data_IF_237115661907
#
_entry.id   IF_237115661907
#
_cell.length_a   1.000
_cell.length_b   1.000
_cell.length_c   1.000
_cell.angle_alpha   90.00
_cell.angle_beta   90.00
_cell.angle_gamma   90.00
#
_symmetry.space_group_name_H-M   'P 1'
#
loop_
_entity.id
_entity.type
_entity.pdbx_description
1 polymer ?
#
# COMPACT_ATOMS: atom_id res chain seq x y z
N UNK A 1 -17.79 40.51 -30.57
CA UNK A 1 -18.18 39.67 -31.14
C UNK A 1 -19.52 39.40 -29.93
N UNK A 2 -21.00 39.32 -30.30
CA UNK A 2 -21.87 39.14 -29.52
C UNK A 2 -21.36 38.03 -29.44
N UNK A 3 -21.64 37.22 -28.22
CA UNK A 3 -22.01 35.72 -28.21
C UNK A 3 -23.44 35.84 -28.24
N UNK A 4 -23.90 34.32 -28.75
CA UNK A 4 -25.64 34.01 -28.53
C UNK A 4 -25.57 33.85 -27.48
N UNK A 5 -26.87 34.16 -27.00
CA UNK A 5 -27.26 33.31 -25.64
C UNK A 5 -27.11 31.93 -25.43
N UNK A 6 -27.80 31.31 -26.84
CA UNK A 6 -27.50 29.87 -26.65
C UNK A 6 -26.23 29.51 -26.26
N UNK A 7 -25.08 29.72 -26.96
CA UNK A 7 -23.50 29.48 -26.96
C UNK A 7 -23.49 29.99 -25.77
N UNK A 8 -23.77 30.82 -24.65
CA UNK A 8 -23.18 31.28 -23.31
C UNK A 8 -23.99 30.45 -22.22
N UNK A 9 -25.21 29.96 -22.69
CA UNK A 9 -25.71 29.05 -21.29
C UNK A 9 -24.75 27.48 -21.61
N UNK A 10 -24.81 27.06 -22.94
CA UNK A 10 -23.91 25.97 -23.42
C UNK A 10 -22.78 25.97 -22.76
N UNK A 11 -21.90 27.06 -22.82
CA UNK A 11 -20.47 27.05 -22.26
C UNK A 11 -20.38 26.92 -21.04
N UNK A 12 -21.75 27.95 -20.24
CA UNK A 12 -21.57 27.94 -18.81
C UNK A 12 -21.97 26.28 -18.34
N UNK A 13 -22.68 25.78 -18.77
CA UNK A 13 -22.94 24.09 -18.55
C UNK A 13 -21.68 23.35 -18.73
N UNK A 14 -21.06 22.78 -19.84
CA UNK A 14 -20.29 22.42 -19.86
C UNK A 14 -19.06 22.84 -19.15
N UNK A 15 -18.59 24.30 -18.98
CA UNK A 15 -17.79 24.49 -18.05
C UNK A 15 -18.36 23.78 -16.25
N UNK A 16 -19.20 23.87 -16.03
CA UNK A 16 -19.87 23.37 -15.19
C UNK A 16 -19.64 21.91 -14.92
N UNK A 17 -20.39 21.28 -15.84
CA UNK A 17 -19.53 19.62 -15.97
C UNK A 17 -18.06 19.53 -15.75
N UNK A 18 -17.64 19.84 -16.44
CA UNK A 18 -15.97 19.99 -16.32
C UNK A 18 -15.29 20.18 -14.82
N UNK A 19 -15.88 21.26 -14.55
CA UNK A 19 -15.52 21.54 -13.10
C UNK A 19 -15.67 20.91 -11.73
N UNK A 20 -16.82 19.89 -12.42
CA UNK A 20 -17.80 18.94 -11.01
C UNK A 20 -16.72 17.86 -11.68
N UNK A 21 -16.49 17.31 -12.67
CA UNK A 21 -15.39 16.04 -13.28
C UNK A 21 -13.84 16.22 -12.75
N UNK A 22 -13.32 17.42 -13.13
CA UNK A 22 -12.31 18.06 -12.05
C UNK A 22 -12.43 17.37 -10.85
N UNK A 23 -13.45 18.29 -9.84
CA UNK A 23 -12.82 18.55 -8.29
C UNK A 23 -13.43 16.77 -7.70
N UNK A 24 -14.20 15.95 -8.66
CA UNK A 24 -14.48 14.64 -8.58
C UNK A 24 -12.65 13.76 -8.99
N UNK A 25 -12.14 14.16 -9.73
CA UNK A 25 -11.17 13.63 -9.73
C UNK A 25 -9.65 13.44 -8.91
N UNK A 26 -9.79 15.16 -8.66
CA UNK A 26 -9.18 15.59 -7.45
C UNK A 26 -9.27 15.12 -5.77
N UNK A 27 -10.88 14.69 -5.56
CA UNK A 27 -10.88 14.29 -4.64
C UNK A 27 -10.54 12.62 -4.54
N UNK A 28 -10.81 11.61 -5.73
CA UNK A 28 -10.10 10.60 -5.63
C UNK A 28 -8.46 10.54 -5.65
N UNK A 29 -7.72 11.32 -6.42
CA UNK A 29 -6.69 11.67 -6.49
C UNK A 29 -6.20 11.82 -4.74
N UNK A 30 -6.56 12.58 -4.08
CA UNK A 30 -6.34 12.80 -2.92
C UNK A 30 -6.68 11.88 -2.13
N UNK A 31 -7.71 11.22 -1.86
CA UNK A 31 -8.19 9.96 -1.04
C UNK A 31 -7.61 8.55 -1.43
N UNK A 32 -7.11 8.69 -2.76
CA UNK A 32 -6.41 7.29 -3.12
C UNK A 32 -5.27 7.09 -2.50
N UNK A 33 -4.58 8.11 -2.84
CA UNK A 33 -2.77 8.81 -2.27
C UNK A 33 -2.85 8.37 -1.00
N UNK A 34 -3.92 9.45 -0.16
CA UNK A 34 -3.89 9.35 1.25
C UNK A 34 -4.02 7.77 2.17
N UNK A 35 -5.19 7.38 1.37
CA UNK A 35 -5.59 5.99 2.11
C UNK A 35 -4.53 4.72 1.43
N UNK A 36 -4.71 4.68 0.67
CA UNK A 36 -3.47 3.51 -0.28
C UNK A 36 -2.08 3.52 0.25
N UNK A 37 -1.57 4.85 -1.00
CA UNK A 37 -0.21 4.44 -0.22
C UNK A 37 0.33 4.90 1.29
N UNK A 38 -0.41 5.75 2.55
CA UNK A 38 0.27 5.15 3.72
C UNK A 38 -0.22 3.42 4.06
N UNK A 39 -1.46 2.84 4.11
CA UNK A 39 -1.88 1.79 4.58
C UNK A 39 -1.11 0.89 3.84
N UNK A 40 -0.76 0.53 2.37
CA UNK A 40 0.08 -0.44 1.96
C UNK A 40 1.57 -0.32 2.69
N UNK A 41 2.44 1.17 2.48
CA UNK A 41 3.45 1.42 2.67
C UNK A 41 3.42 0.54 4.22
N UNK A 42 2.37 1.30 5.34
CA UNK A 42 2.54 0.93 6.45
C UNK A 42 2.69 -0.49 6.74
N UNK A 43 2.00 -1.00 6.32
CA UNK A 43 1.96 -2.97 6.52
C UNK A 43 2.98 -3.78 6.04
N UNK A 44 3.50 -2.73 5.25
CA UNK A 44 4.69 -4.09 4.15
C UNK A 44 5.71 -3.55 4.94
N UNK A 45 6.09 -1.86 5.95
CA UNK A 45 7.32 -1.61 6.68
C UNK A 45 7.10 -2.70 8.03
N UNK A 46 5.66 -2.46 8.42
CA UNK A 46 5.36 -3.45 9.79
C UNK A 46 6.11 -5.19 9.32
N UNK A 47 5.91 -5.69 8.13
CA UNK A 47 6.00 -6.97 7.62
C UNK A 47 7.45 -7.17 7.79
N UNK A 48 8.40 -6.30 7.38
CA UNK A 48 9.50 -6.02 7.32
C UNK A 48 10.33 -5.35 8.66
N UNK A 49 10.07 -5.07 9.37
CA UNK A 49 10.05 -4.73 10.83
C UNK A 49 9.94 -6.20 11.58
N UNK A 50 8.88 -7.01 11.59
CA UNK A 50 9.19 -8.28 11.80
C UNK A 50 9.89 -9.41 11.67
N UNK A 51 9.77 -9.56 10.58
CA UNK A 51 11.49 -10.44 9.90
C UNK A 51 12.35 -9.66 10.54
N UNK A 52 12.84 -8.04 10.60
CA UNK A 52 14.33 -8.07 11.21
C UNK A 52 14.19 -8.00 12.19
N UNK A 53 12.87 -8.09 13.30
CA UNK A 53 13.17 -9.12 14.72
C UNK A 53 13.54 -10.39 15.17
N UNK A 54 12.72 -10.78 14.09
CA UNK A 54 13.07 -12.27 13.38
C UNK A 54 14.24 -12.75 13.79
N UNK A 55 14.74 -12.53 12.39
CA UNK A 55 16.56 -12.54 12.04
C UNK A 55 17.47 -12.57 12.99
N UNK A 56 17.47 -11.13 13.64
CA UNK A 56 18.26 -11.05 15.24
C UNK A 56 17.85 -11.87 15.64
N UNK A 57 16.97 -12.33 16.21
CA UNK A 57 16.49 -13.61 17.40
C UNK A 57 17.07 -14.87 16.88
N UNK A 58 17.23 -15.29 15.37
CA UNK A 58 18.03 -16.46 15.07
C UNK A 58 19.75 -16.42 15.03
N UNK A 59 19.87 -14.85 14.69
CA UNK A 59 21.21 -14.85 14.60
C UNK A 59 21.76 -14.90 16.25
N UNK A 60 21.57 -14.38 16.90
CA UNK A 60 21.75 -14.26 18.11
C UNK A 60 21.57 -15.95 18.77
N UNK A 61 20.87 -16.48 18.51
CA UNK A 61 20.33 -17.86 18.85
C UNK A 61 21.78 -19.10 18.45
N UNK A 62 21.92 -18.31 17.17
CA UNK A 62 22.98 -19.60 15.98
C UNK A 62 23.69 -18.92 16.25
N UNK A 63 24.89 -17.78 16.76
CA UNK A 63 25.84 -17.28 16.75
C UNK A 63 26.05 -16.85 14.86
N UNK A 64 25.29 -17.00 14.12
CA UNK A 64 25.64 -16.91 12.91
C UNK A 64 24.66 -16.54 11.52
N UNK A 65 25.34 -16.77 10.52
CA UNK A 65 23.99 -16.48 9.42
C UNK A 65 23.60 -18.20 8.54
N UNK A 66 24.13 -18.92 9.21
CA UNK A 66 24.55 -20.34 9.05
C UNK A 66 22.90 -21.54 8.65
N UNK A 67 21.62 -20.61 8.96
CA UNK A 67 20.09 -20.64 8.63
C UNK A 67 19.27 -19.61 7.28
N UNK A 68 20.68 -18.72 7.01
CA UNK A 68 20.42 -17.92 5.49
C UNK A 68 20.96 -18.56 4.31
N UNK A 69 20.29 -19.26 3.52
CA UNK A 69 20.47 -19.96 2.37
C UNK A 69 21.76 -18.98 1.71
N UNK A 70 22.67 -19.64 1.19
CA UNK A 70 23.51 -19.04 -0.01
C UNK A 70 23.00 -18.71 -1.18
N UNK A 71 22.01 -19.29 -1.44
CA UNK A 71 21.81 -19.31 -3.09
C UNK A 71 19.94 -18.71 -2.56
N UNK A 72 19.32 -18.24 -3.73
CA UNK A 72 18.08 -17.60 -3.81
C UNK A 72 17.08 -16.70 -2.62
N UNK A 73 18.10 -16.19 -2.24
CA UNK A 73 18.20 -15.53 -1.34
C UNK A 73 16.85 -14.63 -1.24
N UNK A 74 16.26 -14.18 -2.72
CA UNK A 74 14.97 -13.19 -2.48
C UNK A 74 13.75 -14.05 -2.62
N UNK A 75 13.79 -15.61 -3.16
CA UNK A 75 13.00 -17.20 -2.81
C UNK A 75 12.88 -16.67 -1.44
N UNK A 76 13.85 -17.33 -0.67
CA UNK A 76 13.91 -17.23 1.06
C UNK A 76 13.42 -16.32 1.80
N UNK A 77 13.47 -15.07 1.32
CA UNK A 77 13.20 -14.01 1.98
C UNK A 77 11.59 -14.15 1.82
N UNK A 78 10.95 -14.15 0.38
CA UNK A 78 9.69 -14.05 0.03
C UNK A 78 8.67 -15.11 0.89
N UNK A 79 9.32 -16.35 0.85
CA UNK A 79 8.93 -17.56 2.04
C UNK A 79 8.99 -16.84 3.30
N UNK A 80 9.82 -16.31 3.79
CA UNK A 80 10.03 -16.16 5.13
C UNK A 80 9.16 -15.24 5.65
N UNK A 81 8.60 -14.38 4.73
CA UNK A 81 7.93 -13.39 4.85
C UNK A 81 6.05 -14.25 4.99
N UNK A 82 5.62 -14.70 4.21
CA UNK A 82 4.75 -15.27 3.75
C UNK A 82 4.68 -16.39 5.16
N UNK A 83 5.64 -17.21 5.94
CA UNK A 83 5.30 -17.81 7.21
C UNK A 83 5.13 -17.06 8.46
N UNK A 84 5.88 -15.92 8.46
CA UNK A 84 5.47 -14.97 9.52
C UNK A 84 4.00 -14.10 9.21
N UNK A 85 3.52 -14.30 8.01
CA UNK A 85 2.09 -13.51 8.27
C UNK A 85 1.12 -14.53 8.32
N UNK A 86 1.18 -16.33 7.86
CA UNK A 86 0.86 -17.37 8.44
C UNK A 86 0.11 -17.31 9.38
N UNK A 87 1.19 -17.24 10.37
CA UNK A 87 1.67 -17.60 11.98
C UNK A 87 0.29 -16.11 12.53
N UNK A 88 1.04 -14.95 12.09
CA UNK A 88 0.14 -13.90 12.55
C UNK A 88 -1.40 -14.52 12.32
N UNK A 89 -1.68 -14.79 11.37
CA UNK A 89 -3.34 -15.23 11.07
C UNK A 89 -3.85 -16.31 12.06
N UNK A 90 -2.66 -17.15 11.73
CA UNK A 90 -3.34 -18.24 12.72
C UNK A 90 -3.46 -18.02 14.05
N UNK A 91 -2.47 -16.75 15.11
CA UNK A 91 -2.17 -16.20 16.43
C UNK A 91 -3.63 -15.51 16.33
N UNK A 92 -4.47 -14.80 15.59
CA UNK A 92 -5.30 -14.04 15.66
C UNK A 92 -6.67 -14.82 16.01
N UNK A 93 -7.04 -16.21 15.16
CA UNK A 93 -8.23 -17.28 15.20
C UNK A 93 -7.86 -17.64 16.60
N UNK A 94 -6.32 -18.01 17.07
CA UNK A 94 -6.70 -18.85 18.39
C UNK A 94 -6.99 -17.74 19.90
N UNK A 95 -7.55 -16.33 19.19
CA UNK A 95 -7.62 -15.65 20.47
C UNK A 95 -8.88 -14.89 20.44
N UNK A 96 -9.93 -15.80 19.94
CA UNK A 96 -11.39 -15.57 19.99
C UNK A 96 -12.00 -16.97 21.03
#
# INVERSE_FOLDING_TARGET
MKISIGLRLFVSVLLAILAVAASAVVLLRQNVLHTFGAYATEIELDRLAELNGDLARRYVSHGGWDFVPSTDKRGWIAGELRRLQEERQTGAHAGV
#
